data_IF_108225278046
#
_entry.id   IF_108225278046
#
_cell.length_a   1.000
_cell.length_b   1.000
_cell.length_c   1.000
_cell.angle_alpha   90.00
_cell.angle_beta   90.00
_cell.angle_gamma   90.00
#
_symmetry.space_group_name_H-M   'P 1'
#
loop_
_entity.id
_entity.type
_entity.pdbx_description
1 polymer ?
#
# COMPACT_ATOMS: atom_id res chain seq x y z
N UNK A 1 8.18 18.83 -18.33
CA UNK A 1 6.85 19.09 -19.02
C UNK A 1 6.00 18.15 -18.26
N UNK A 2 5.59 18.07 -17.07
CA UNK A 2 4.85 17.08 -16.12
C UNK A 2 3.83 17.39 -15.83
N UNK A 3 2.47 17.15 -16.47
CA UNK A 3 1.50 17.62 -15.67
C UNK A 3 1.17 16.70 -14.59
N UNK A 4 1.10 17.20 -13.28
CA UNK A 4 0.29 16.63 -12.54
C UNK A 4 -1.07 16.69 -12.26
N UNK A 5 -1.46 15.09 -12.53
CA UNK A 5 -2.98 15.10 -12.66
C UNK A 5 -3.48 15.28 -11.05
N UNK A 6 -4.15 16.54 -10.69
CA UNK A 6 -4.34 16.85 -9.05
C UNK A 6 -6.00 16.26 -9.51
N UNK A 7 -6.87 15.06 -9.43
CA UNK A 7 -7.78 14.46 -9.32
C UNK A 7 -8.41 14.99 -8.32
N UNK A 8 -9.47 15.72 -7.86
CA UNK A 8 -10.41 16.47 -7.13
C UNK A 8 -11.63 15.93 -7.14
N UNK A 9 -11.70 15.25 -5.92
CA UNK A 9 -12.19 14.31 -4.94
C UNK A 9 -13.49 14.55 -4.39
N UNK A 10 -13.75 16.40 -4.52
CA UNK A 10 -14.83 16.81 -3.61
C UNK A 10 -15.96 16.83 -5.09
N UNK A 11 -15.92 16.33 -5.99
CA UNK A 11 -17.18 16.56 -7.59
C UNK A 11 -18.03 15.01 -7.03
N UNK A 12 -17.70 14.47 -7.10
CA UNK A 12 -18.10 12.89 -7.38
C UNK A 12 -19.42 12.62 -6.27
N UNK A 13 -19.12 12.91 -4.97
CA UNK A 13 -20.11 13.20 -4.03
C UNK A 13 -21.78 13.29 -4.42
N UNK A 14 -21.08 14.36 -4.67
CA UNK A 14 -22.91 15.14 -5.20
C UNK A 14 -23.76 14.97 -5.84
N UNK A 15 -23.17 14.29 -7.10
CA UNK A 15 -23.89 13.21 -8.26
C UNK A 15 -24.87 11.89 -7.82
N UNK A 16 -23.18 11.37 -6.73
CA UNK A 16 -24.03 9.88 -6.45
C UNK A 16 -25.17 9.76 -5.64
N UNK A 17 -25.09 11.17 -4.62
CA UNK A 17 -26.46 11.08 -4.16
C UNK A 17 -27.65 11.23 -5.00
N UNK A 18 -27.80 11.53 -5.85
CA UNK A 18 -29.43 11.56 -6.91
C UNK A 18 -29.49 10.58 -7.83
N UNK A 19 -28.64 9.85 -8.08
CA UNK A 19 -28.93 8.84 -8.82
C UNK A 19 -29.50 7.21 -8.06
N UNK A 20 -29.45 7.35 -6.88
CA UNK A 20 -30.19 6.14 -6.51
C UNK A 20 -31.71 5.99 -5.85
N UNK A 21 -32.44 7.01 -6.63
CA UNK A 21 -34.16 7.40 -6.62
C UNK A 21 -34.20 6.44 -8.21
N UNK A 22 -34.29 5.84 -8.57
CA UNK A 22 -34.70 5.41 -9.67
C UNK A 22 -35.56 3.84 -9.47
N UNK A 23 -36.37 2.88 -9.80
CA UNK A 23 -37.39 1.65 -9.40
C UNK A 23 -36.26 0.65 -9.14
N UNK A 24 -36.66 0.13 -8.39
CA UNK A 24 -36.25 -1.45 -8.31
C UNK A 24 -36.53 -3.02 -9.13
N UNK A 25 -35.76 -2.76 -10.39
CA UNK A 25 -35.98 -3.93 -10.95
C UNK A 25 -35.29 -4.59 -10.36
N UNK A 26 -36.05 -6.16 -10.14
CA UNK A 26 -35.72 -7.15 -9.38
C UNK A 26 -34.38 -7.61 -10.12
N UNK A 27 -33.03 -7.60 -9.62
CA UNK A 27 -31.96 -7.93 -10.49
C UNK A 27 -31.67 -9.84 -9.91
N UNK A 28 -31.94 -10.44 -10.82
CA UNK A 28 -31.55 -11.55 -11.21
C UNK A 28 -30.16 -12.10 -10.96
N UNK A 29 -29.33 -11.49 -10.51
CA UNK A 29 -27.96 -11.86 -10.09
C UNK A 29 -27.42 -13.58 -9.30
N UNK A 30 -28.62 -13.59 -8.13
CA UNK A 30 -28.27 -14.70 -7.33
C UNK A 30 -26.97 -13.97 -6.45
N UNK A 31 -26.52 -13.11 -6.61
CA UNK A 31 -25.60 -12.54 -5.39
C UNK A 31 -25.65 -10.98 -5.54
N UNK A 32 -25.41 -10.34 -4.26
CA UNK A 32 -25.17 -8.47 -4.18
C UNK A 32 -23.68 -8.38 -4.89
N UNK A 33 -23.92 -7.48 -5.77
CA UNK A 33 -22.77 -7.17 -6.05
C UNK A 33 -22.54 -5.77 -5.22
N UNK A 34 -21.18 -5.76 -4.91
CA UNK A 34 -20.32 -5.09 -4.28
C UNK A 34 -20.27 -3.22 -4.56
N UNK A 35 -19.64 -3.12 -5.86
CA UNK A 35 -19.50 -1.58 -6.31
C UNK A 35 -19.77 -1.47 -7.78
N UNK A 36 -20.68 -1.86 -8.64
CA UNK A 36 -20.86 -1.58 -9.89
C UNK A 36 -20.36 -0.41 -10.50
N UNK A 37 -20.15 -0.42 -11.66
CA UNK A 37 -19.80 0.87 -12.46
C UNK A 37 -21.55 1.91 -12.88
N UNK A 38 -21.65 3.03 -12.23
CA UNK A 38 -22.96 3.77 -12.68
C UNK A 38 -23.49 3.94 -13.34
N UNK A 39 -22.50 3.75 -14.95
CA UNK A 39 -22.63 4.04 -16.34
C UNK A 39 -23.24 3.10 -16.89
N UNK A 40 -22.85 2.15 -16.02
CA UNK A 40 -23.35 0.69 -17.10
C UNK A 40 -25.16 1.23 -17.60
N UNK A 41 -26.23 1.32 -16.25
CA UNK A 41 -27.05 1.91 -16.36
C UNK A 41 -27.88 2.90 -16.93
N UNK A 42 -27.09 3.64 -17.37
CA UNK A 42 -26.83 4.60 -18.77
C UNK A 42 -27.11 4.36 -20.15
N UNK A 43 -26.81 2.74 -20.15
CA UNK A 43 -26.47 2.03 -21.65
C UNK A 43 -27.83 1.66 -22.83
N UNK A 44 -28.07 1.85 -23.63
CA UNK A 44 -28.74 1.73 -24.17
C UNK A 44 -29.56 -0.24 -24.38
N UNK A 45 -28.74 -0.95 -23.81
CA UNK A 45 -28.49 -2.27 -23.47
C UNK A 45 -28.65 -2.95 -21.81
N UNK A 46 -28.20 -1.77 -21.36
CA UNK A 46 -28.39 -2.00 -19.58
C UNK A 46 -29.13 -3.38 -19.33
N UNK A 47 -30.22 -3.60 -19.61
CA UNK A 47 -30.80 -4.69 -19.84
C UNK A 47 -30.78 -6.01 -19.72
N UNK A 48 -29.62 -6.12 -20.69
CA UNK A 48 -28.82 -7.61 -21.40
C UNK A 48 -27.63 -7.50 -20.02
N UNK A 49 -26.36 -6.59 -19.57
CA UNK A 49 -25.60 -6.47 -18.51
C UNK A 49 -25.72 -7.33 -17.83
N UNK A 50 -26.95 -7.30 -17.23
CA UNK A 50 -26.69 -8.29 -15.79
C UNK A 50 -26.29 -9.96 -16.19
N UNK A 51 -27.17 -10.24 -17.58
CA UNK A 51 -27.06 -11.76 -17.90
C UNK A 51 -25.54 -11.98 -18.82
N UNK A 52 -24.75 -10.90 -19.01
CA UNK A 52 -23.74 -11.13 -20.01
C UNK A 52 -22.46 -11.48 -19.03
N UNK A 53 -22.99 -10.51 -17.96
CA UNK A 53 -21.83 -9.89 -16.80
C UNK A 53 -22.13 -11.57 -15.81
N UNK A 54 -22.76 -12.42 -15.73
CA UNK A 54 -23.13 -13.41 -15.00
C UNK A 54 -22.53 -14.34 -15.22
N UNK A 55 -22.72 -14.54 -16.84
CA UNK A 55 -22.04 -15.48 -17.53
C UNK A 55 -20.54 -15.45 -17.63
N UNK A 56 -20.21 -14.11 -17.78
CA UNK A 56 -18.62 -14.03 -18.11
C UNK A 56 -18.33 -14.15 -17.01
N UNK A 57 -18.34 -13.21 -15.56
CA UNK A 57 -18.29 -14.03 -13.92
C UNK A 57 -18.06 -15.53 -13.91
N UNK A 58 -19.03 -16.31 -14.06
CA UNK A 58 -18.80 -17.43 -13.89
C UNK A 58 -17.42 -18.45 -15.27
N UNK A 59 -17.50 -17.96 -16.03
CA UNK A 59 -16.47 -18.37 -16.69
C UNK A 59 -14.95 -18.00 -16.46
N UNK A 60 -14.59 -16.99 -16.17
CA UNK A 60 -13.26 -16.36 -15.05
C UNK A 60 -13.25 -17.32 -13.88
N UNK A 61 -14.41 -17.54 -13.13
CA UNK A 61 -14.19 -18.42 -12.08
C UNK A 61 -13.69 -19.75 -12.16
N UNK A 62 -14.68 -20.38 -13.64
CA UNK A 62 -14.75 -21.86 -13.68
C UNK A 62 -13.10 -22.31 -14.06
N UNK A 63 -12.81 -20.96 -15.00
CA UNK A 63 -12.04 -21.40 -15.84
C UNK A 63 -9.77 -20.89 -15.46
N UNK A 64 -10.58 -19.65 -14.27
CA UNK A 64 -9.74 -19.84 -13.38
C UNK A 64 -9.07 -20.32 -12.55
N UNK A 65 -9.69 -21.15 -11.74
CA UNK A 65 -9.59 -22.24 -10.87
C UNK A 65 -9.01 -23.69 -11.56
N UNK A 66 -9.58 -23.85 -12.81
CA UNK A 66 -9.07 -24.95 -13.57
C UNK A 66 -7.61 -24.79 -13.81
N UNK A 67 -7.29 -23.70 -14.41
CA UNK A 67 -6.02 -23.22 -14.80
C UNK A 67 -4.95 -23.24 -13.97
N UNK A 68 -5.56 -22.66 -12.31
CA UNK A 68 -4.84 -23.45 -11.21
C UNK A 68 -4.72 -24.94 -10.84
N UNK A 69 -5.74 -25.48 -10.83
CA UNK A 69 -5.78 -26.91 -10.79
C UNK A 69 -5.21 -27.75 -11.67
N UNK A 70 -4.80 -27.18 -12.59
CA UNK A 70 -3.85 -28.24 -14.11
C UNK A 70 -2.23 -27.47 -13.50
N UNK A 71 -2.25 -26.65 -12.89
CA UNK A 71 -0.86 -25.66 -12.74
C UNK A 71 -0.69 -24.76 -14.02
N UNK A 72 -1.39 -24.42 -14.80
CA UNK A 72 -1.18 -23.80 -15.97
C UNK A 72 -1.58 -22.50 -15.75
N UNK A 73 -0.10 -21.88 -15.38
CA UNK A 73 0.24 -20.68 -15.33
C UNK A 73 0.47 -19.69 -16.38
N UNK A 74 0.90 -20.13 -17.73
CA UNK A 74 1.16 -19.48 -18.84
C UNK A 74 0.56 -21.06 -19.69
N UNK A 75 -0.49 -20.21 -20.67
CA UNK A 75 -1.52 -19.47 -21.03
C UNK A 75 -2.79 -18.78 -19.90
N UNK A 76 -2.84 -20.44 -19.20
CA UNK A 76 -4.29 -20.19 -18.72
C UNK A 76 -4.18 -18.80 -16.92
N UNK A 77 -3.86 -18.89 -16.12
CA UNK A 77 -3.42 -18.31 -15.23
C UNK A 77 -3.95 -16.49 -15.87
N UNK A 78 -2.75 -16.54 -16.82
CA UNK A 78 -2.47 -15.47 -17.24
C UNK A 78 -3.56 -14.80 -18.37
N UNK A 79 -4.07 -15.63 -18.75
CA UNK A 79 -5.37 -15.25 -19.55
C UNK A 79 -6.40 -14.68 -18.56
N UNK A 80 -6.98 -15.97 -17.25
CA UNK A 80 -8.42 -15.56 -16.90
C UNK A 80 -8.06 -14.28 -15.79
N UNK A 81 -6.65 -14.22 -15.39
CA UNK A 81 -6.53 -13.06 -14.86
C UNK A 81 -6.86 -11.56 -15.29
N UNK A 82 -6.21 -11.48 -17.03
CA UNK A 82 -6.51 -10.49 -17.31
C UNK A 82 -8.17 -10.22 -17.94
N UNK A 83 -8.98 -11.63 -17.94
CA UNK A 83 -10.22 -11.27 -18.11
C UNK A 83 -10.73 -10.39 -17.13
N UNK A 84 -10.22 -11.33 -15.74
CA UNK A 84 -10.92 -10.64 -14.48
C UNK A 84 -10.53 -9.12 -14.66
N UNK A 85 -9.11 -8.43 -15.02
CA UNK A 85 -9.25 -7.30 -14.81
C UNK A 85 -10.17 -6.26 -16.06
N UNK A 86 -10.66 -7.32 -17.10
CA UNK A 86 -11.41 -6.62 -18.31
C UNK A 86 -13.02 -6.17 -17.33
N UNK A 87 -13.01 -7.43 -16.79
CA UNK A 87 -14.17 -7.33 -16.39
C UNK A 87 -14.23 -6.56 -15.02
N UNK A 88 -13.77 -6.25 -14.19
CA UNK A 88 -13.53 -4.99 -13.31
C UNK A 88 -13.50 -3.91 -14.00
N UNK A 89 -13.25 -3.73 -15.48
CA UNK A 89 -12.47 -2.53 -15.37
C UNK A 89 -13.90 -2.17 -16.42
N UNK A 90 -14.97 -3.06 -16.65
CA UNK A 90 -15.86 -2.79 -17.67
C UNK A 90 -17.62 -2.60 -17.22
N UNK A 91 -17.21 -3.57 -15.24
CA UNK A 91 -18.86 -3.79 -14.61
C UNK A 91 -17.94 -3.25 -13.33
N UNK A 92 -17.12 -3.12 -12.67
CA UNK A 92 -17.01 -2.62 -11.72
C UNK A 92 -16.57 -3.71 -10.25
N UNK A 93 -16.59 -4.06 -9.58
CA UNK A 93 -16.74 -4.95 -8.37
C UNK A 93 -18.25 -5.89 -8.36
N UNK A 94 -18.97 -6.25 -9.56
CA UNK A 94 -19.89 -7.08 -9.66
C UNK A 94 -19.92 -8.63 -9.34
N UNK A 95 -19.60 -8.36 -8.36
CA UNK A 95 -19.34 -9.80 -7.42
C UNK A 95 -19.61 -10.10 -6.52
N UNK A 96 -20.04 -11.19 -5.63
CA UNK A 96 -20.38 -11.38 -3.98
C UNK A 96 -18.80 -10.78 -3.62
N UNK A 97 -18.90 -10.75 -2.27
CA UNK A 97 -17.96 -10.04 -1.73
C UNK A 97 -17.29 -11.66 -1.39
N UNK A 98 -17.59 -12.98 -1.05
CA UNK A 98 -16.82 -13.86 -0.95
C UNK A 98 -16.42 -14.49 -1.96
N UNK A 99 -16.77 -14.21 -3.53
CA UNK A 99 -16.02 -14.54 -4.53
C UNK A 99 -14.65 -13.40 -4.61
N UNK A 100 -15.45 -11.74 -4.02
CA UNK A 100 -13.98 -11.01 -3.80
C UNK A 100 -12.82 -11.27 -2.91
N UNK A 101 -13.29 -12.13 -2.10
CA UNK A 101 -11.84 -12.46 -1.12
C UNK A 101 -11.23 -13.85 -1.60
N UNK A 102 -12.41 -14.76 -1.72
CA UNK A 102 -11.52 -15.81 -2.78
C UNK A 102 -10.68 -15.49 -3.60
N UNK A 103 -10.81 -14.62 -4.60
CA UNK A 103 -10.21 -13.95 -6.01
C UNK A 103 -8.90 -13.00 -4.98
N UNK A 104 -8.59 -12.42 -3.76
CA UNK A 104 -7.67 -11.71 -3.60
C UNK A 104 -6.85 -13.12 -2.79
N UNK A 105 -7.48 -13.73 -2.27
CA UNK A 105 -6.48 -14.77 -1.41
C UNK A 105 -5.86 -15.91 -2.64
N UNK A 106 -6.59 -16.24 -3.97
CA UNK A 106 -6.09 -17.03 -4.72
C UNK A 106 -5.09 -15.98 -5.37
N UNK A 107 -5.03 -14.92 -5.64
CA UNK A 107 -3.62 -13.81 -6.51
C UNK A 107 -2.76 -13.80 -5.55
N UNK A 108 -3.07 -13.77 -4.26
CA UNK A 108 -2.27 -13.79 -3.19
C UNK A 108 -1.16 -15.00 -3.22
N UNK A 109 -1.87 -16.25 -3.25
CA UNK A 109 -1.37 -17.54 -3.04
C UNK A 109 -0.02 -17.69 -4.60
N UNK A 110 -0.65 -17.14 -5.55
CA UNK A 110 -0.43 -17.32 -7.08
C UNK A 110 0.86 -16.21 -6.97
N UNK A 111 0.93 -14.92 -5.90
CA UNK A 111 1.89 -14.21 -6.46
C UNK A 111 3.23 -14.99 -5.16
N UNK A 112 2.66 -15.44 -4.10
CA UNK A 112 3.95 -16.31 -3.24
C UNK A 112 4.74 -17.19 -3.32
N UNK A 113 4.22 -17.65 -4.42
CA UNK A 113 4.84 -18.89 -5.28
C UNK A 113 6.61 -18.55 -5.20
N UNK A 114 7.53 -19.07 -5.07
CA UNK A 114 8.70 -19.44 -4.80
C UNK A 114 9.67 -19.60 -6.39
N UNK A 115 10.23 -18.21 -6.39
CA UNK A 115 10.98 -18.44 -7.45
C UNK A 115 10.20 -17.89 -9.52
N UNK A 116 8.88 -17.61 -8.92
CA UNK A 116 8.18 -17.32 -9.81
C UNK A 116 8.44 -16.40 -10.82
N UNK A 117 8.36 -16.30 -12.18
CA UNK A 117 9.02 -15.86 -13.27
C UNK A 117 8.70 -14.10 -12.90
N UNK A 118 9.03 -12.88 -13.34
CA UNK A 118 9.19 -11.57 -12.98
C UNK A 118 7.42 -11.02 -13.69
N UNK A 119 7.78 -11.59 -14.92
CA UNK A 119 5.88 -11.27 -15.43
C UNK A 119 5.05 -11.31 -15.20
N UNK A 120 5.16 -13.27 -14.62
CA UNK A 120 3.72 -13.48 -13.70
C UNK A 120 3.62 -12.83 -12.64
N UNK A 121 4.73 -12.49 -11.43
CA UNK A 121 4.54 -11.55 -10.44
C UNK A 121 3.82 -10.13 -11.16
N UNK A 122 4.39 -9.54 -12.11
CA UNK A 122 4.04 -8.59 -12.53
C UNK A 122 2.51 -8.24 -12.72
N UNK A 123 1.95 -9.67 -13.51
CA UNK A 123 0.37 -9.67 -14.14
C UNK A 123 -0.29 -9.92 -12.81
N UNK A 124 -0.36 -11.02 -11.73
CA UNK A 124 -0.93 -11.45 -10.23
C UNK A 124 -0.78 -10.21 -9.51
N UNK A 125 0.11 -9.38 -9.31
CA UNK A 125 -0.05 -8.11 -8.60
C UNK A 125 -0.45 -7.23 -9.55
N UNK A 126 -0.66 -6.89 -10.51
CA UNK A 126 -1.51 -5.72 -11.19
C UNK A 126 -3.09 -5.83 -11.23
N UNK A 127 -3.34 -7.39 -11.11
CA UNK A 127 -4.98 -8.26 -10.47
C UNK A 127 -5.13 -7.60 -9.28
N UNK A 128 -4.29 -8.20 -8.48
CA UNK A 128 -4.46 -7.70 -6.82
C UNK A 128 -4.77 -6.17 -6.73
N UNK A 129 -3.66 -5.50 -7.12
CA UNK A 129 -4.18 -4.32 -7.13
C UNK A 129 -5.36 -3.39 -7.39
N UNK A 130 -5.47 -4.12 -8.45
CA UNK A 130 -7.23 -3.27 -8.90
C UNK A 130 -7.94 -4.46 -7.97
N UNK A 131 -7.92 -5.72 -7.72
CA UNK A 131 -9.09 -6.20 -6.86
C UNK A 131 -9.14 -5.60 -5.12
N UNK A 132 -7.41 -4.88 -4.86
CA UNK A 132 -7.65 -3.87 -4.03
C UNK A 132 -7.64 -2.43 -4.24
N UNK A 133 -8.22 -1.65 -4.73
CA UNK A 133 -8.09 -0.49 -4.92
C UNK A 133 -9.13 0.50 -4.24
N UNK A 134 -9.98 -0.39 -3.81
CA UNK A 134 -11.49 0.11 -3.12
C UNK A 134 -11.25 -0.71 -1.69
N UNK A 135 -10.48 0.22 -0.90
CA UNK A 135 -10.12 -0.52 0.64
C UNK A 135 -11.76 -0.33 1.11
N UNK A 136 -12.67 0.14 1.10
CA UNK A 136 -13.73 -0.16 2.19
C UNK A 136 -14.89 -1.37 1.43
N UNK A 137 -14.74 -1.87 0.60
CA UNK A 137 -14.92 -2.68 0.11
C UNK A 137 -15.07 -4.47 1.09
N UNK A 138 -13.88 -4.49 2.02
CA UNK A 138 -13.27 -5.71 2.29
C UNK A 138 -12.72 -5.17 3.83
N UNK A 139 -12.89 -5.41 4.92
CA UNK A 139 -12.79 -4.83 5.88
C UNK A 139 -11.36 -5.56 6.37
N UNK A 140 -10.59 -5.51 6.87
CA UNK A 140 -9.48 -5.83 7.31
C UNK A 140 -9.56 -7.34 8.73
N UNK A 141 -10.85 -7.43 9.41
CA UNK A 141 -11.54 -8.16 10.09
C UNK A 141 -12.27 -9.95 9.16
N UNK A 142 -12.21 -9.59 7.76
CA UNK A 142 -12.97 -10.25 7.13
C UNK A 142 -11.53 -11.04 6.06
N UNK A 143 -10.27 -10.23 6.10
CA UNK A 143 -9.27 -11.15 4.94
C UNK A 143 -8.20 -11.04 6.01
N UNK A 144 -7.19 -11.91 6.37
CA UNK A 144 -6.15 -12.37 6.73
C UNK A 144 -4.92 -12.60 5.89
N UNK A 145 -4.02 -11.76 5.65
CA UNK A 145 -2.90 -12.14 4.52
C UNK A 145 -1.17 -12.76 5.15
N UNK A 146 -0.63 -13.44 5.36
CA UNK A 146 0.29 -13.52 5.91
C UNK A 146 1.42 -12.62 5.25
N UNK A 147 2.65 -11.91 6.28
CA UNK A 147 3.25 -10.93 5.75
C UNK A 147 4.74 -11.35 5.22
N UNK A 148 4.83 -12.75 5.93
CA UNK A 148 6.13 -13.64 5.79
C UNK A 148 6.84 -14.11 4.59
N UNK A 149 5.82 -14.38 3.55
CA UNK A 149 5.60 -14.68 2.15
C UNK A 149 6.68 -13.92 1.36
N UNK A 150 6.22 -12.32 1.32
CA UNK A 150 6.08 -11.35 0.98
C UNK A 150 7.56 -10.92 1.20
N UNK A 151 7.93 -11.40 2.64
CA UNK A 151 8.97 -10.47 2.90
C UNK A 151 10.16 -11.56 2.68
N UNK A 152 9.92 -12.90 2.40
CA UNK A 152 10.98 -13.65 1.40
C UNK A 152 11.15 -13.17 0.20
N UNK A 153 10.33 -12.75 -0.57
CA UNK A 153 10.41 -12.33 -1.99
C UNK A 153 11.17 -11.37 -2.06
N UNK A 154 10.88 -9.93 -0.93
CA UNK A 154 11.97 -8.99 -1.04
C UNK A 154 12.72 -8.38 -0.82
N UNK A 155 12.99 -9.56 0.60
CA UNK A 155 14.34 -8.60 1.51
C UNK A 155 15.62 -9.55 0.79
N UNK A 156 15.42 -10.57 -0.37
CA UNK A 156 16.88 -10.62 -1.08
C UNK A 156 16.61 -9.89 -2.13
N UNK A 157 15.62 -9.07 -2.62
CA UNK A 157 15.90 -7.95 -3.76
C UNK A 157 16.25 -6.92 -3.17
N UNK A 158 16.06 -6.31 -1.66
CA UNK A 158 16.76 -5.41 -1.45
C UNK A 158 18.44 -5.54 -1.01
N UNK A 159 18.66 -6.87 -0.74
CA UNK A 159 20.50 -7.31 -0.54
C UNK A 159 20.92 -7.57 -1.31
N UNK A 160 20.45 -7.47 -2.56
CA UNK A 160 21.38 -7.58 -4.26
C UNK A 160 22.12 -6.83 -4.50
N UNK A 161 23.50 -7.43 -4.17
CA UNK A 161 24.36 -6.80 -5.30
C UNK A 161 24.60 -6.93 -6.40
N UNK A 162 24.37 -5.44 -6.98
CA UNK A 162 24.66 -5.43 -8.67
C UNK A 162 25.64 -6.41 -9.40
N UNK A 163 26.01 -7.58 -9.00
CA UNK A 163 27.15 -8.13 -9.36
C UNK A 163 26.80 -9.84 -9.50
N UNK A 164 25.52 -10.32 -9.22
CA UNK A 164 24.90 -11.59 -10.27
C UNK A 164 24.74 -11.52 -11.07
N UNK A 165 24.74 -12.61 -11.86
CA UNK A 165 24.81 -12.69 -13.11
C UNK A 165 23.04 -13.20 -13.66
N UNK A 166 22.04 -12.62 -12.80
CA UNK A 166 20.48 -12.42 -13.37
C UNK A 166 20.44 -11.28 -12.66
N UNK A 167 20.51 -9.98 -13.56
CA UNK A 167 20.18 -8.92 -12.72
C UNK A 167 18.29 -9.18 -13.09
N UNK A 168 17.58 -8.86 -11.87
CA UNK A 168 16.19 -8.46 -11.82
C UNK A 168 15.71 -7.36 -12.56
N UNK A 169 14.63 -7.35 -12.92
CA UNK A 169 14.35 -5.97 -13.23
C UNK A 169 13.94 -5.16 -11.98
N UNK A 170 14.24 -3.36 -12.43
CA UNK A 170 14.05 -2.26 -11.11
C UNK A 170 12.93 -2.64 -10.84
N UNK A 171 11.92 -2.42 -12.14
CA UNK A 171 10.42 -2.66 -11.96
C UNK A 171 9.72 -3.61 -11.06
N UNK A 172 10.26 -4.47 -11.07
CA UNK A 172 9.87 -5.88 -10.00
C UNK A 172 9.77 -5.00 -8.40
N UNK A 173 10.62 -4.54 -7.66
CA UNK A 173 10.41 -3.77 -6.33
C UNK A 173 9.51 -3.15 -6.36
N UNK A 174 9.07 -1.81 -7.26
CA UNK A 174 8.18 -0.49 -7.41
C UNK A 174 6.90 -1.60 -6.86
N UNK A 175 6.87 -2.13 -8.06
CA UNK A 175 5.17 -3.06 -7.88
C UNK A 175 4.81 -3.99 -7.14
N UNK A 176 6.07 -4.61 -6.33
CA UNK A 176 6.02 -5.45 -5.13
C UNK A 176 5.78 -4.44 -3.77
N UNK A 177 6.14 -3.35 -3.86
CA UNK A 177 6.19 -2.39 -2.39
C UNK A 177 4.27 -1.44 -3.03
N UNK A 178 4.15 -1.31 -3.72
CA UNK A 178 2.63 -0.75 -4.33
C UNK A 178 1.71 -1.62 -3.94
N UNK A 179 2.20 -2.91 -3.98
CA UNK A 179 1.34 -4.20 -3.57
C UNK A 179 1.32 -4.06 -1.61
N UNK A 180 1.99 -4.84 -1.20
CA UNK A 180 2.55 -4.54 0.02
C UNK A 180 1.49 -3.46 0.77
N UNK A 181 1.64 -1.80 0.42
CA UNK A 181 1.34 -1.12 0.81
C UNK A 181 -0.16 -1.51 1.10
N UNK A 182 -0.91 -2.00 -0.16
CA UNK A 182 -2.29 -2.28 -0.04
C UNK A 182 -2.92 -3.58 0.35
N UNK A 183 -2.20 -3.91 0.68
CA UNK A 183 -2.28 -5.26 1.09
C UNK A 183 -2.22 -5.41 2.69
N UNK A 184 -0.74 -4.51 3.35
CA UNK A 184 -0.87 -4.49 4.78
C UNK A 184 -1.83 -4.15 5.88
N UNK A 185 -2.91 -3.54 5.67
CA UNK A 185 -3.93 -3.33 6.21
C UNK A 185 -5.16 -4.71 6.45
N UNK A 186 -4.61 -5.65 5.90
CA UNK A 186 -4.98 -7.32 5.99
C UNK A 186 -3.93 -8.41 6.88
N UNK A 187 -2.97 -7.63 6.99
CA UNK A 187 -1.62 -8.39 8.14
C UNK A 187 -2.52 -9.05 9.22
N UNK A 188 -1.85 -10.04 9.81
CA UNK A 188 -1.92 -10.35 11.34
C UNK A 188 -2.04 -9.29 12.64
N UNK A 189 -2.73 -9.64 13.04
CA UNK A 189 -2.41 -8.54 14.39
C UNK A 189 -1.12 -8.39 14.91
N UNK A 190 -1.04 -9.59 15.17
CA UNK A 190 0.88 -10.23 15.56
C UNK A 190 1.45 -9.91 14.47
N UNK A 191 1.48 -9.25 13.24
CA UNK A 191 2.38 -9.19 12.65
C UNK A 191 3.41 -7.64 12.71
N UNK A 192 3.24 -7.22 13.51
CA UNK A 192 3.55 -5.69 13.50
C UNK A 192 5.06 -6.40 14.61
N UNK A 193 4.52 -6.72 15.69
CA UNK A 193 5.83 -7.69 16.72
C UNK A 193 6.70 -8.48 16.13
N UNK A 194 6.25 -9.15 15.06
CA UNK A 194 7.05 -10.36 14.30
C UNK A 194 8.09 -9.26 13.41
N UNK A 195 7.00 -8.08 13.22
CA UNK A 195 8.26 -8.01 11.52
C UNK A 195 8.89 -7.11 12.60
N UNK A 196 8.71 -6.77 13.93
CA UNK A 196 9.77 -5.72 14.99
C UNK A 196 10.84 -6.52 15.37
N UNK A 197 10.59 -7.84 15.62
CA UNK A 197 11.46 -8.83 16.00
C UNK A 197 12.42 -9.40 15.11
N UNK A 198 11.85 -9.73 14.07
CA UNK A 198 13.07 -9.99 12.96
C UNK A 198 14.00 -8.99 12.22
N UNK A 199 13.57 -7.67 12.26
CA UNK A 199 14.54 -6.20 12.36
C UNK A 199 15.32 -5.58 13.27
N UNK A 200 14.98 -5.58 14.03
CA UNK A 200 15.14 -5.10 15.59
C UNK A 200 17.22 -5.32 15.44
N UNK A 201 17.33 -6.43 15.46
CA UNK A 201 18.52 -7.17 15.49
C UNK A 201 19.61 -6.09 14.82
N UNK A 202 19.18 -5.46 13.51
CA UNK A 202 19.67 -5.49 12.65
C UNK A 202 20.14 -3.88 12.58
N UNK A 203 19.20 -3.48 13.31
CA UNK A 203 19.59 -1.73 13.67
C UNK A 203 20.90 -1.19 14.26
N UNK A 204 21.54 -1.27 13.09
CA UNK A 204 23.24 -0.64 13.51
C UNK A 204 23.16 0.60 13.20
N UNK A 205 23.41 2.13 13.69
CA UNK A 205 22.82 2.95 13.53
C UNK A 205 24.35 3.88 12.67
N UNK A 206 25.23 2.60 13.10
CA UNK A 206 26.95 3.16 12.50
C UNK A 206 27.20 2.37 10.95
N UNK A 207 25.82 1.32 10.83
CA UNK A 207 26.18 0.94 9.88
C UNK A 207 24.71 0.70 9.17
N UNK A 208 25.33 1.85 8.17
CA UNK A 208 24.33 2.81 7.60
C UNK A 208 23.51 2.13 6.52
N UNK A 209 24.14 1.15 5.64
CA UNK A 209 23.60 0.31 4.67
C UNK A 209 22.47 -0.58 5.21
N UNK A 210 23.13 -1.74 6.29
CA UNK A 210 21.87 -2.51 6.73
C UNK A 210 20.57 -1.59 7.19
N UNK A 211 21.05 -0.56 8.13
CA UNK A 211 20.04 0.37 8.88
C UNK A 211 18.86 0.80 7.49
N UNK A 212 19.50 1.45 6.25
CA UNK A 212 18.77 1.71 5.38
C UNK A 212 18.04 0.74 4.71
N UNK A 213 18.31 -1.06 4.70
CA UNK A 213 17.35 -1.83 4.12
C UNK A 213 16.53 -2.07 5.45
N UNK A 214 16.73 -2.60 6.42
CA UNK A 214 16.03 -2.57 7.77
C UNK A 214 14.70 -1.58 7.64
N UNK A 215 14.67 -0.10 7.66
CA UNK A 215 13.87 1.03 7.61
C UNK A 215 13.39 0.70 6.38
N UNK A 216 13.96 0.68 5.26
CA UNK A 216 12.75 0.34 4.05
C UNK A 216 11.92 -0.65 4.26
N UNK A 217 12.73 -1.79 4.80
CA UNK A 217 11.55 -2.94 4.97
C UNK A 217 10.36 -2.44 6.02
N UNK A 218 10.92 -1.87 7.01
CA UNK A 218 9.53 -1.64 7.92
C UNK A 218 8.74 -0.25 7.41
N UNK A 219 9.40 0.57 6.66
CA UNK A 219 8.20 1.49 5.75
C UNK A 219 7.39 0.74 4.97
N UNK A 220 7.68 -0.26 4.42
CA UNK A 220 6.75 -0.97 3.42
C UNK A 220 6.15 -2.06 4.52
N UNK A 221 6.21 -2.80 5.11
CA UNK A 221 5.81 -4.03 5.56
C UNK A 221 4.95 -3.62 7.13
N UNK A 222 5.16 -2.42 7.91
CA UNK A 222 4.75 -2.26 9.37
C UNK A 222 2.92 -1.70 8.99
N UNK A 223 2.10 -2.54 9.31
CA UNK A 223 0.78 -2.11 9.73
C UNK A 223 0.92 -0.61 10.36
N UNK A 224 0.65 0.59 9.99
CA UNK A 224 0.33 2.43 10.05
C UNK A 224 -1.36 2.34 10.32
N UNK A 225 -1.65 1.61 10.12
CA UNK A 225 -3.55 1.58 9.85
C UNK A 225 -4.32 0.76 10.89
N UNK A 226 -3.98 0.61 12.38
CA UNK A 226 -4.98 -0.46 12.75
C UNK A 226 -5.82 0.79 13.64
N UNK A 227 -6.89 -0.35 14.08
CA UNK A 227 -7.86 0.51 14.59
C UNK A 227 -7.75 1.02 16.06
N UNK A 228 -8.29 2.03 16.97
CA UNK A 228 -7.54 2.78 18.18
C UNK A 228 -7.34 1.47 19.17
N UNK A 229 -8.53 0.59 18.91
CA UNK A 229 -8.32 -0.49 20.18
C UNK A 229 -6.81 -1.04 20.10
N UNK A 230 -5.95 -1.56 18.61
CA UNK A 230 -5.12 -1.90 18.51
C UNK A 230 -3.88 -1.25 18.50
N UNK A 231 -3.86 0.12 19.25
CA UNK A 231 -2.45 0.80 18.80
C UNK A 231 -1.68 0.16 19.95
N UNK A 232 -1.50 -0.24 20.68
CA UNK A 232 -0.69 -0.92 21.69
C UNK A 232 -0.12 -1.74 20.97
N UNK A 233 -0.81 -2.78 20.38
CA UNK A 233 -0.11 -3.71 19.74
C UNK A 233 0.78 -3.00 18.30
N UNK A 234 0.72 -2.08 17.88
CA UNK A 234 0.97 -1.35 16.57
C UNK A 234 1.76 -0.63 16.72
N UNK A 235 1.97 1.01 16.63
CA UNK A 235 2.57 2.19 16.43
C UNK A 235 3.53 2.45 18.14
N UNK A 236 2.62 2.23 18.95
CA UNK A 236 3.67 2.11 20.56
C UNK A 236 4.21 1.39 20.73
N UNK A 237 4.54 -0.01 20.05
CA UNK A 237 5.89 -0.79 20.21
C UNK A 237 7.13 -0.12 19.45
N UNK A 238 6.89 0.66 18.95
CA UNK A 238 8.14 1.36 18.26
C UNK A 238 8.45 3.02 17.98
N UNK A 239 7.41 3.52 18.37
CA UNK A 239 7.53 5.13 18.28
C UNK A 239 8.28 5.72 19.13
N UNK A 240 8.57 5.69 20.48
CA UNK A 240 9.27 6.19 20.96
C UNK A 240 10.60 5.81 20.87
N UNK A 241 10.90 4.41 21.09
CA UNK A 241 12.30 3.77 20.54
C UNK A 241 13.19 4.66 19.19
N UNK A 242 12.07 4.82 18.64
CA UNK A 242 12.30 5.52 16.97
C UNK A 242 12.62 6.70 17.01
N UNK A 243 11.57 7.40 18.06
CA UNK A 243 11.46 8.80 18.08
C UNK A 243 12.99 9.24 18.91
N UNK A 244 13.13 8.48 20.03
CA UNK A 244 15.09 8.61 20.93
C UNK A 244 15.87 8.23 20.04
N UNK A 245 15.57 7.19 18.91
CA UNK A 245 16.66 7.01 17.82
C UNK A 245 17.14 8.30 17.14
N UNK A 246 16.06 8.75 17.10
CA UNK A 246 16.55 9.74 15.60
C UNK A 246 16.65 10.98 16.76
N UNK A 247 16.52 11.54 17.66
CA UNK A 247 16.68 12.55 18.55
C UNK A 247 18.42 12.24 18.92
N UNK A 248 18.89 11.04 19.39
CA UNK A 248 20.48 10.65 19.30
C UNK A 248 21.42 11.08 18.38
N UNK A 249 20.72 10.57 17.10
CA UNK A 249 21.49 10.54 16.01
C UNK A 249 21.52 11.82 15.25
N UNK A 250 22.38 12.77 15.24
CA UNK A 250 21.80 14.20 14.51
C UNK A 250 23.09 14.41 13.88
N UNK A 251 23.55 13.02 13.30
CA UNK A 251 24.81 12.92 12.39
C UNK A 251 24.52 13.36 10.70
N UNK A 252 23.21 13.57 10.47
CA UNK A 252 22.48 13.06 9.00
C UNK A 252 22.82 11.87 8.47
N UNK A 253 22.37 10.74 8.98
CA UNK A 253 22.88 9.62 8.29
C UNK A 253 21.61 9.07 6.89
N UNK A 254 22.01 7.98 5.99
CA UNK A 254 21.59 8.39 4.72
C UNK A 254 20.23 7.72 5.20
N UNK A 255 19.83 6.67 6.64
CA UNK A 255 18.68 6.50 6.34
C UNK A 255 17.61 7.16 7.32
N UNK A 256 18.02 8.02 7.95
CA UNK A 256 17.32 8.95 8.31
C UNK A 256 16.39 9.11 7.40
N UNK A 257 16.36 9.27 6.15
CA UNK A 257 14.93 9.62 5.10
C UNK A 257 14.34 8.78 5.12
N UNK A 258 14.49 7.66 5.30
CA UNK A 258 13.61 6.25 5.60
C UNK A 258 12.88 6.14 6.56
N UNK A 259 13.60 6.94 7.36
CA UNK A 259 13.01 7.18 9.25
C UNK A 259 11.75 7.97 9.00
N UNK A 260 12.37 9.16 8.19
CA UNK A 260 11.30 10.52 8.11
C UNK A 260 9.77 9.92 7.17
N UNK A 261 10.26 8.61 6.20
CA UNK A 261 8.91 8.49 5.32
C UNK A 261 8.19 8.15 6.22
N UNK A 262 8.67 6.97 6.75
CA UNK A 262 7.95 6.18 8.16
C UNK A 262 7.44 6.96 9.00
N UNK A 263 7.77 7.78 9.64
CA UNK A 263 7.05 8.86 10.96
C UNK A 263 5.91 9.53 10.08
N UNK A 264 6.43 10.35 8.74
CA UNK A 264 5.30 10.64 8.05
C UNK A 264 4.38 9.94 7.58
N UNK A 265 4.52 8.88 7.55
CA UNK A 265 2.84 7.49 7.29
C UNK A 265 2.30 7.67 8.48
N UNK A 266 3.49 7.57 8.89
CA UNK A 266 2.53 7.02 10.70
C UNK A 266 1.45 8.27 10.97
N UNK A 267 2.24 9.29 11.10
CA UNK A 267 1.23 10.77 11.42
C UNK A 267 -0.04 10.77 10.18
N UNK A 268 0.25 10.67 9.21
CA UNK A 268 -0.76 11.33 8.15
C UNK A 268 -1.92 9.62 8.66
N UNK A 269 -1.92 8.35 9.27
CA UNK A 269 -2.40 7.81 9.06
C UNK A 269 -3.23 7.66 10.64
N UNK A 270 -2.51 8.39 11.76
CA UNK A 270 -2.63 8.21 13.09
C UNK A 270 -3.37 9.62 13.44
N UNK A 271 -4.03 10.86 12.55
CA UNK A 271 -4.05 12.16 12.90
C UNK A 271 -5.16 12.30 14.00
N UNK A 272 -4.66 12.55 15.37
CA UNK A 272 -5.79 13.15 16.54
C UNK A 272 -4.98 12.08 17.06
N UNK A 273 -4.69 11.13 17.33
CA UNK A 273 -4.59 9.55 17.93
C UNK A 273 -2.82 9.84 18.84
N UNK A 274 -1.78 10.26 18.10
CA UNK A 274 -0.65 10.78 18.97
C UNK A 274 -0.05 12.16 18.91
N UNK A 275 0.07 12.55 20.18
CA UNK A 275 0.37 13.53 20.52
C UNK A 275 1.58 13.84 20.11
N UNK A 276 2.01 15.07 19.09
CA UNK A 276 3.49 15.13 18.45
C UNK A 276 3.77 16.51 19.03
N UNK A 277 3.04 17.29 20.15
CA UNK A 277 3.92 18.25 20.49
C UNK A 277 4.85 18.52 20.86
N UNK A 278 5.37 17.48 22.34
CA UNK A 278 6.51 17.27 22.88
C UNK A 278 7.82 17.19 21.88
N UNK A 279 7.62 16.82 20.38
CA UNK A 279 8.78 16.50 19.61
C UNK A 279 8.49 17.58 18.46
N UNK A 280 7.77 18.22 18.40
CA UNK A 280 7.83 19.67 17.58
C UNK A 280 9.08 20.26 17.34
N UNK A 281 9.69 20.86 18.67
CA UNK A 281 10.93 21.29 18.56
C UNK A 281 12.33 21.03 18.34
N UNK A 282 12.43 19.36 18.04
CA UNK A 282 13.22 18.23 17.50
C UNK A 282 12.64 18.22 15.48
N UNK A 283 11.77 18.45 15.30
CA UNK A 283 10.95 17.95 14.02
C UNK A 283 11.30 19.43 13.00
N UNK A 284 10.80 20.18 13.76
CA UNK A 284 11.26 21.66 13.16
C UNK A 284 12.66 22.07 13.21
N UNK A 285 14.01 21.70 13.95
CA UNK A 285 14.99 21.87 14.43
C UNK A 285 15.34 21.57 13.15
N UNK A 286 15.42 19.73 12.77
CA UNK A 286 15.72 19.16 11.96
C UNK A 286 15.58 19.92 10.59
N UNK A 287 14.05 19.84 10.12
CA UNK A 287 13.04 20.00 9.07
C UNK A 287 14.43 21.88 8.40
N UNK A 288 14.18 22.70 9.28
CA UNK A 288 14.41 24.16 8.70
C UNK A 288 16.44 23.51 8.51
N UNK A 289 17.16 22.80 9.06
CA UNK A 289 18.52 22.05 9.15
C UNK A 289 18.88 21.88 7.32
N UNK A 290 17.68 21.25 6.59
CA UNK A 290 17.41 20.41 5.83
C UNK A 290 17.37 21.75 4.50
N UNK A 291 16.32 23.30 4.75
CA UNK A 291 16.37 23.96 3.99
C UNK A 291 17.80 24.54 3.78
N UNK A 292 18.70 24.30 4.40
CA UNK A 292 20.28 24.76 3.89
C UNK A 292 20.31 26.08 3.89
N UNK A 293 19.55 26.97 4.51
CA UNK A 293 19.13 28.34 4.80
C UNK A 293 20.71 28.78 5.21
N UNK A 294 21.24 30.10 4.04
CA UNK A 294 22.44 30.66 4.70
C UNK A 294 22.67 31.95 5.77
N UNK A 295 22.64 30.89 6.90
CA UNK A 295 22.49 31.77 8.44
C UNK A 295 23.44 32.05 8.33
N UNK A 296 24.87 31.86 8.19
CA UNK A 296 26.42 32.86 9.04
C UNK A 296 26.23 33.67 7.49
N UNK A 297 27.06 34.89 8.24
CA UNK A 297 27.52 35.79 6.87
C UNK A 297 28.94 35.38 7.08
N UNK A 298 29.31 35.67 5.66
CA UNK A 298 30.66 35.61 5.50
C UNK A 298 31.57 33.71 5.42
N UNK A 299 30.69 32.69 5.87
CA UNK A 299 31.40 31.41 6.17
C UNK A 299 30.49 30.17 4.79
N UNK A 300 30.93 30.02 4.26
CA UNK A 300 30.34 29.18 2.90
C UNK A 300 30.30 27.60 3.87
N UNK A 301 29.58 27.15 4.09
CA UNK A 301 29.09 25.28 4.39
C UNK A 301 29.20 24.46 3.91
N UNK A 302 30.97 24.37 4.40
CA UNK A 302 31.93 22.79 3.58
C UNK A 302 31.14 21.54 3.78
N UNK A 303 30.32 21.29 4.64
CA UNK A 303 29.92 19.96 4.87
C UNK A 303 28.74 19.79 4.19
N UNK A 304 28.91 18.16 4.05
CA UNK A 304 28.08 17.04 3.10
C UNK A 304 26.46 17.56 3.75
N UNK A 305 25.87 17.91 2.11
CA UNK A 305 24.82 18.46 2.41
C UNK A 305 23.63 17.01 3.03
N UNK A 306 22.92 17.47 4.14
CA UNK A 306 22.16 16.72 4.79
C UNK A 306 21.00 16.99 4.31
N UNK A 307 20.54 15.87 2.83
CA UNK A 307 19.66 15.96 2.49
C UNK A 307 18.28 14.99 2.97
N UNK A 308 17.13 16.06 3.59
CA UNK A 308 15.87 14.96 3.66
C UNK A 308 14.97 15.32 2.39
N UNK A 309 14.15 14.66 2.11
CA UNK A 309 13.22 14.99 1.31
C UNK A 309 11.97 15.67 1.86
N UNK A 310 11.42 16.96 0.87
CA UNK A 310 11.02 17.60 1.44
C UNK A 310 9.21 17.57 0.93
N UNK A 311 8.96 16.08 0.58
CA UNK A 311 7.75 15.44 0.44
C UNK A 311 7.37 14.56 1.91
N UNK A 312 8.32 14.26 2.27
CA UNK A 312 8.01 13.72 3.72
C UNK A 312 7.59 14.50 4.73
N UNK A 313 8.99 15.96 4.26
CA UNK A 313 8.99 16.54 5.60
C UNK A 313 7.03 17.55 5.61
N UNK A 314 6.67 17.68 4.07
CA UNK A 314 5.41 18.50 4.41
C UNK A 314 4.37 17.71 4.53
N UNK A 315 4.51 16.16 4.34
CA UNK A 315 3.54 15.29 4.78
C UNK A 315 3.16 15.28 6.07
N UNK A 316 4.70 14.83 6.84
CA UNK A 316 4.63 15.00 8.18
C UNK A 316 4.34 16.40 9.01
N UNK A 317 4.40 17.58 8.19
CA UNK A 317 3.69 18.61 9.04
C UNK A 317 2.26 18.91 8.53
N UNK A 318 1.21 18.66 7.61
CA UNK A 318 0.32 18.14 7.64
C UNK A 318 -0.66 17.61 8.09
N UNK A 319 -0.15 16.03 8.39
CA UNK A 319 -0.56 15.04 9.28
C UNK A 319 -0.97 15.82 10.77
N UNK A 320 0.35 16.97 11.05
CA UNK A 320 0.45 16.92 12.63
C UNK A 320 -0.84 18.04 12.95
N UNK A 321 -0.25 19.02 11.78
CA UNK A 321 -1.09 20.44 11.66
C UNK A 321 -2.95 20.25 12.02
N UNK A 322 -3.77 19.12 11.14
CA UNK A 322 -5.09 19.00 11.11
C UNK A 322 -5.92 18.96 12.05
N UNK A 323 -4.63 18.69 13.31
CA UNK A 323 -6.31 18.59 14.88
C UNK A 323 -6.33 20.25 14.90
N UNK A 324 -5.49 21.24 14.72
CA UNK A 324 -5.94 22.52 14.34
C UNK A 324 -7.09 23.57 14.05
N UNK A 325 -8.00 22.36 13.26
CA UNK A 325 -9.33 22.73 12.31
C UNK A 325 -10.45 22.49 12.74
N UNK A 326 -10.49 21.49 14.07
CA UNK A 326 -11.79 21.46 14.49
C UNK A 326 -12.05 21.32 15.83
N UNK A 327 -11.08 22.52 16.61
CA UNK A 327 -11.16 22.87 18.12
C UNK A 327 -11.58 24.77 16.98
#
# INVERSE_FOLDING_TARGET
MESKMIIDDECSRSEEANLQKQPSFRRDLGFRPQKELVYNKLLPYADQLDVESRVWLAEIKGNLGRAVMLRELKPGCVFWSSQLNIYIKLYGMKFSKEDHIAFVKLMYELITIPNLEPNLINKFTTTMLQLLKKKELISPNELELPWRPLYEIIHPLLKEKSSEIYRRPSWLKDILYCMIRSIKNYFPLNATQEILDELRPTFCPLDNKTMCVSLQTLECFLPLQLPPEHHSIGHQLWFEEFMTLWKVCHNGPLWENNMMWLMARLAHNNIGYIDWEPHFPLMFTRFIRCLHLPVTYKQTQSNKVHKLDTASIATWIVAVLVRWLHD
#
